data_IF_113566892531
#
_entry.id   IF_113566892531
#
_cell.length_a   1.000
_cell.length_b   1.000
_cell.length_c   1.000
_cell.angle_alpha   90.00
_cell.angle_beta   90.00
_cell.angle_gamma   90.00
#
_symmetry.space_group_name_H-M   'P 1'
#
loop_
_entity.id
_entity.type
_entity.pdbx_description
1 polymer ?
#
# COMPACT_ATOMS: atom_id res chain seq x y z
N UNK A 1 -25.31 -7.91 -10.04
CA UNK A 1 -24.91 -8.40 -8.63
C UNK A 1 -23.45 -8.51 -8.54
N UNK A 2 -22.58 -8.95 -9.29
CA UNK A 2 -21.59 -9.47 -9.60
C UNK A 2 -20.42 -8.05 -9.53
N UNK A 3 -20.74 -7.15 -10.09
CA UNK A 3 -20.20 -5.84 -10.41
C UNK A 3 -20.33 -4.92 -9.58
N UNK A 4 -20.90 -4.77 -8.44
CA UNK A 4 -21.25 -3.98 -7.29
C UNK A 4 -20.22 -4.84 -5.95
N UNK A 5 -19.28 -5.45 -6.15
CA UNK A 5 -18.33 -6.02 -5.18
C UNK A 5 -17.15 -5.05 -5.16
N UNK A 6 -16.27 -4.87 -4.15
CA UNK A 6 -14.81 -4.18 -4.66
C UNK A 6 -14.22 -5.36 -4.74
N UNK A 7 -14.26 -6.66 -4.88
CA UNK A 7 -13.30 -7.52 -5.86
C UNK A 7 -13.12 -7.16 -6.80
N UNK A 8 -14.24 -6.86 -7.65
CA UNK A 8 -13.96 -6.62 -9.08
C UNK A 8 -13.35 -5.82 -9.54
N UNK A 9 -12.49 -5.15 -8.63
CA UNK A 9 -11.72 -3.64 -8.93
C UNK A 9 -10.47 -3.98 -8.72
N UNK A 10 -10.06 -5.05 -8.17
CA UNK A 10 -9.04 -5.21 -7.67
C UNK A 10 -8.17 -6.16 -8.71
N UNK A 11 -6.69 -6.19 -8.94
CA UNK A 11 -5.75 -6.97 -9.95
C UNK A 11 -6.02 -8.53 -9.39
N UNK A 12 -5.94 -9.09 -10.11
CA UNK A 12 -6.38 -10.58 -10.25
C UNK A 12 -4.36 -11.26 -9.52
N UNK A 13 -3.42 -10.81 -9.42
CA UNK A 13 -2.54 -10.77 -8.82
C UNK A 13 -2.92 -10.30 -7.42
N UNK A 14 -3.40 -9.48 -6.88
CA UNK A 14 -3.25 -9.33 -5.35
C UNK A 14 -4.87 -10.47 -4.48
N UNK A 15 -5.87 -10.01 -5.46
CA UNK A 15 -6.80 -11.91 -5.19
C UNK A 15 -5.53 -12.76 -4.79
N UNK A 16 -4.66 -13.47 -5.88
CA UNK A 16 -3.94 -14.81 -5.87
C UNK A 16 -2.98 -14.53 -4.83
N UNK A 17 -2.55 -13.38 -4.08
CA UNK A 17 -2.04 -13.38 -3.04
C UNK A 17 -2.13 -13.05 -1.75
N UNK A 18 -3.54 -12.85 -2.07
CA UNK A 18 -4.63 -13.15 -0.22
C UNK A 18 -4.98 -14.36 -0.46
N UNK A 19 -5.38 -15.32 -1.45
CA UNK A 19 -5.28 -16.57 -1.59
C UNK A 19 -4.37 -17.42 -0.72
N UNK A 20 -2.90 -17.20 -1.52
CA UNK A 20 -1.59 -17.87 -1.03
C UNK A 20 -1.41 -17.47 0.68
N UNK A 21 -2.48 -16.91 1.38
CA UNK A 21 -1.67 -16.90 2.48
C UNK A 21 -2.24 -17.96 3.10
N UNK A 22 -1.08 -18.44 4.15
CA UNK A 22 -0.95 -19.55 4.83
C UNK A 22 -1.36 -19.58 6.36
N UNK A 23 -2.03 -19.61 6.82
CA UNK A 23 -1.97 -19.22 8.61
C UNK A 23 -3.46 -18.73 9.01
N UNK A 24 -3.50 -18.98 10.24
CA UNK A 24 -4.84 -17.68 10.86
C UNK A 24 -4.54 -16.38 11.16
N UNK A 25 -5.19 -15.26 10.63
CA UNK A 25 -5.10 -13.89 11.00
C UNK A 25 -6.19 -13.39 11.38
N UNK A 26 -6.41 -12.72 12.72
CA UNK A 26 -7.34 -12.10 13.24
C UNK A 26 -7.22 -10.73 12.92
N UNK A 27 -7.41 -9.98 12.48
CA UNK A 27 -7.45 -8.79 12.46
C UNK A 27 -8.42 -7.79 13.47
N UNK A 28 -8.28 -7.03 14.23
CA UNK A 28 -9.07 -6.21 15.16
C UNK A 28 -8.42 -4.32 14.53
N UNK A 29 -9.70 -3.79 13.64
CA UNK A 29 -9.09 -2.31 13.37
C UNK A 29 -10.17 -1.25 14.53
N UNK A 30 -9.08 -0.66 15.27
CA UNK A 30 -10.48 0.52 16.04
C UNK A 30 -10.44 2.02 15.18
N UNK A 31 -11.31 2.04 14.75
CA UNK A 31 -11.83 3.29 14.52
C UNK A 31 -12.95 4.08 14.93
N UNK A 32 -12.90 5.75 14.52
CA UNK A 32 -13.82 6.48 14.50
C UNK A 32 -14.85 7.18 13.71
N UNK A 33 -16.06 6.93 14.18
CA UNK A 33 -16.94 7.50 12.73
C UNK A 33 -16.95 8.66 11.70
N UNK A 34 -15.84 9.48 12.75
CA UNK A 34 -15.29 11.12 12.19
C UNK A 34 -13.88 10.53 11.29
N UNK A 35 -13.11 9.63 11.13
CA UNK A 35 -11.80 9.92 10.94
C UNK A 35 -12.01 8.98 9.13
N UNK A 36 -11.78 9.97 8.04
CA UNK A 36 -11.81 9.87 6.88
C UNK A 36 -10.77 9.28 6.41
N UNK A 37 -10.05 8.41 7.01
CA UNK A 37 -8.81 7.13 6.45
C UNK A 37 -9.11 6.16 6.77
N UNK A 38 -10.35 5.88 8.10
CA UNK A 38 -10.51 4.70 8.74
C UNK A 38 -11.36 3.23 7.33
N UNK A 39 -12.44 3.99 6.42
CA UNK A 39 -13.24 3.50 5.31
C UNK A 39 -11.97 2.15 4.62
N UNK A 40 -11.22 2.87 4.44
CA UNK A 40 -10.05 2.64 3.24
C UNK A 40 -9.22 1.50 3.88
N UNK A 41 -8.46 1.29 5.13
CA UNK A 41 -8.87 0.42 5.86
C UNK A 41 -9.85 -0.88 6.36
N UNK A 42 -10.87 -0.46 6.49
CA UNK A 42 -11.78 -1.38 6.91
C UNK A 42 -12.05 -2.29 5.58
N UNK A 43 -12.45 -1.43 4.65
CA UNK A 43 -12.91 -2.19 3.28
C UNK A 43 -11.23 -2.82 2.64
N UNK A 44 -10.33 -2.92 2.74
CA UNK A 44 -8.81 -3.42 2.69
C UNK A 44 -9.44 -4.69 3.17
N UNK A 45 -9.57 -4.87 4.40
CA UNK A 45 -9.33 -5.63 5.26
C UNK A 45 -10.85 -6.69 5.25
N UNK A 46 -11.92 -6.12 4.98
CA UNK A 46 -13.39 -6.83 4.73
C UNK A 46 -12.70 -7.36 3.45
N UNK A 47 -12.21 -7.05 2.52
CA UNK A 47 -12.25 -7.96 1.01
C UNK A 47 -11.15 -9.08 1.27
N UNK A 48 -9.80 -8.55 2.01
CA UNK A 48 -9.04 -9.79 2.38
C UNK A 48 -9.89 -11.08 2.86
N UNK A 49 -10.82 -10.52 4.19
CA UNK A 49 -11.49 -11.96 5.04
C UNK A 49 -12.69 -12.65 4.08
N UNK A 50 -12.91 -11.49 2.78
CA UNK A 50 -13.62 -12.45 1.93
C UNK A 50 -13.56 -13.43 0.73
N UNK A 51 -11.92 -13.05 0.39
CA UNK A 51 -11.05 -13.71 -0.31
C UNK A 51 -10.79 -15.10 0.24
N UNK A 52 -10.11 -14.86 1.66
CA UNK A 52 -9.36 -15.99 2.56
C UNK A 52 -10.20 -15.94 3.50
N UNK A 53 -10.90 -17.17 3.73
CA UNK A 53 -11.62 -17.61 4.76
C UNK A 53 -10.29 -17.60 6.49
N UNK A 54 -9.01 -17.64 6.49
CA UNK A 54 -8.15 -18.07 7.56
C UNK A 54 -8.02 -16.10 7.88
N UNK A 55 -8.51 -15.53 6.98
CA UNK A 55 -8.59 -14.10 7.30
C UNK A 55 -9.71 -13.73 8.18
N UNK A 56 -9.79 -13.32 9.77
CA UNK A 56 -11.06 -12.59 10.25
C UNK A 56 -10.50 -11.34 10.45
N UNK A 57 -11.95 -10.29 10.47
CA UNK A 57 -12.11 -9.03 10.53
C UNK A 57 -12.70 -8.27 11.43
N UNK A 58 -12.79 -7.96 12.29
CA UNK A 58 -13.92 -6.94 13.27
C UNK A 58 -13.61 -5.37 13.73
N UNK A 59 -14.30 -4.47 13.07
CA UNK A 59 -13.99 -3.37 13.40
C UNK A 59 -14.51 -3.25 14.94
N UNK A 60 -13.82 -2.33 15.51
CA UNK A 60 -14.29 -1.30 16.49
C UNK A 60 -14.19 -0.11 16.62
N UNK A 61 -15.66 0.51 17.20
CA UNK A 61 -15.73 1.62 17.44
C UNK A 61 -15.59 2.23 18.86
N UNK A 62 -14.09 3.31 18.67
CA UNK A 62 -13.63 3.55 20.28
C UNK A 62 -14.40 4.60 20.95
N UNK A 63 -16.07 5.23 20.11
CA UNK A 63 -16.44 6.03 20.87
C UNK A 63 -17.81 5.05 21.92
N UNK A 64 -17.63 3.91 21.21
CA UNK A 64 -18.88 2.63 21.46
C UNK A 64 -17.97 1.89 22.23
N UNK A 65 -16.49 1.48 22.38
CA UNK A 65 -16.03 0.48 23.11
C UNK A 65 -14.86 1.29 23.74
N UNK A 66 -15.12 2.35 24.71
CA UNK A 66 -14.43 3.40 25.14
C UNK A 66 -13.31 2.32 26.50
N UNK A 67 -13.05 1.22 26.81
CA UNK A 67 -12.47 0.59 27.92
C UNK A 67 -11.08 -0.52 26.48
N UNK A 68 -11.95 -1.19 25.79
CA UNK A 68 -10.94 -1.68 24.67
C UNK A 68 -10.02 -0.47 24.02
N UNK A 69 -10.18 0.43 24.17
CA UNK A 69 -9.80 1.12 22.77
C UNK A 69 -8.88 2.33 24.12
N UNK A 70 -8.96 2.25 25.28
CA UNK A 70 -8.28 3.63 25.99
C UNK A 70 -6.87 3.59 25.60
N UNK A 71 -6.22 2.76 25.49
CA UNK A 71 -5.09 3.04 25.20
C UNK A 71 -4.51 2.82 23.80
N UNK A 72 -5.67 3.86 22.63
CA UNK A 72 -5.39 3.72 21.02
C UNK A 72 -5.19 5.15 21.27
N UNK A 73 -4.30 5.56 20.79
CA UNK A 73 -3.85 7.31 20.79
C UNK A 73 -3.90 7.61 19.45
N UNK A 74 -4.41 6.87 18.29
CA UNK A 74 -4.25 7.42 17.07
C UNK A 74 -5.80 6.19 16.31
N UNK A 75 -6.21 6.82 15.29
CA UNK A 75 -7.23 6.08 14.77
C UNK A 75 -7.22 6.47 13.00
N UNK A 76 -6.98 5.23 12.27
CA UNK A 76 -7.13 3.65 11.86
C UNK A 76 -6.04 2.98 12.91
N UNK A 77 -6.09 2.18 13.94
CA UNK A 77 -5.05 1.22 14.69
C UNK A 77 -5.83 -0.23 14.48
N UNK A 78 -4.82 -0.51 13.95
CA UNK A 78 -5.16 -2.05 13.26
C UNK A 78 -4.36 -3.17 14.06
N UNK A 79 -4.56 -4.02 14.64
CA UNK A 79 -4.07 -5.48 15.60
C UNK A 79 -4.03 -6.32 14.44
N UNK A 80 -2.97 -7.29 14.92
CA UNK A 80 -3.18 -8.85 14.28
C UNK A 80 -2.93 -9.68 15.33
N UNK A 81 -3.53 -10.60 15.84
CA UNK A 81 -3.92 -11.33 16.68
C UNK A 81 -3.60 -10.88 18.18
N UNK A 82 -3.69 -9.51 18.54
CA UNK A 82 -3.66 -8.79 19.63
C UNK A 82 -2.81 -7.96 19.56
N UNK A 83 -1.82 -8.06 18.74
CA UNK A 83 -0.27 -6.89 18.62
C UNK A 83 -0.67 -5.83 17.74
N UNK A 84 0.23 -5.03 18.07
CA UNK A 84 -0.18 -3.90 16.94
C UNK A 84 0.51 -3.94 15.50
N UNK A 85 -0.30 -3.99 14.75
CA UNK A 85 -0.14 -4.56 13.64
C UNK A 85 0.31 -2.95 12.47
N UNK A 86 -0.52 -2.14 12.76
CA UNK A 86 -0.07 -0.51 12.40
C UNK A 86 -0.96 0.40 12.28
N UNK A 87 -0.91 1.65 12.14
CA UNK A 87 -1.47 2.22 12.52
C UNK A 87 -1.82 3.51 10.59
N UNK A 88 -2.91 4.26 11.02
CA UNK A 88 -2.50 5.14 9.78
C UNK A 88 -3.54 4.22 8.60
N UNK A 89 -3.50 5.07 7.30
CA UNK A 89 -3.82 4.39 6.21
C UNK A 89 -3.16 3.43 5.32
N UNK A 90 -3.81 2.41 5.43
CA UNK A 90 -3.34 1.18 4.53
C UNK A 90 -3.69 0.41 3.43
N UNK A 91 -3.29 0.34 2.30
CA UNK A 91 -4.18 -0.13 1.50
C UNK A 91 -3.52 -2.18 1.36
N UNK A 92 -4.22 -2.54 0.61
CA UNK A 92 -4.15 -3.82 0.58
C UNK A 92 -2.86 -4.77 0.23
N UNK A 93 -1.96 -3.69 -0.56
CA UNK A 93 -0.39 -4.31 -0.84
C UNK A 93 0.29 -4.02 0.18
N UNK A 94 0.02 -2.71 0.96
CA UNK A 94 1.06 -2.69 2.56
C UNK A 94 0.24 -3.54 3.28
N UNK A 95 -0.95 -4.15 3.94
CA UNK A 95 -1.03 -5.29 4.38
C UNK A 95 -0.51 -6.87 3.74
N UNK A 96 -0.41 -6.98 2.75
CA UNK A 96 0.42 -7.84 1.98
C UNK A 96 1.95 -7.75 2.19
N UNK A 97 2.38 -6.79 2.19
CA UNK A 97 3.75 -6.61 2.61
C UNK A 97 4.34 -6.86 3.62
N UNK A 98 3.69 -6.15 4.70
CA UNK A 98 3.85 -6.90 6.50
C UNK A 98 3.66 -8.04 6.77
N UNK A 99 2.90 -8.81 5.68
CA UNK A 99 2.46 -10.38 6.28
C UNK A 99 3.61 -11.13 5.89
N UNK A 100 4.26 -10.37 4.65
CA UNK A 100 5.53 -11.08 4.29
C UNK A 100 4.62 -11.34 3.26
N UNK A 101 3.66 -11.16 2.30
CA UNK A 101 3.37 -12.06 0.99
C UNK A 101 4.11 -10.77 -0.11
N UNK A 102 5.54 -11.14 -0.33
CA UNK A 102 5.74 -10.76 -1.42
C UNK A 102 5.45 -11.18 -2.71
N UNK A 103 5.25 -10.24 -3.79
CA UNK A 103 4.30 -10.63 -5.40
C UNK A 103 5.71 -11.14 -5.44
N UNK A 104 5.41 -12.62 -6.41
CA UNK A 104 6.11 -13.22 -7.12
C UNK A 104 7.03 -12.40 -8.24
N UNK A 105 8.06 -12.28 -8.54
CA UNK A 105 8.51 -11.44 -9.52
C UNK A 105 8.54 -12.32 -10.63
N UNK A 106 7.97 -13.41 -10.90
CA UNK A 106 7.92 -13.87 -12.43
C UNK A 106 7.00 -13.71 -13.01
N UNK A 107 6.14 -12.60 -12.64
CA UNK A 107 5.44 -11.96 -13.15
C UNK A 107 5.87 -10.44 -14.37
N UNK A 108 7.28 -10.44 -13.45
CA UNK A 108 7.74 -9.30 -14.39
C UNK A 108 9.06 -10.05 -15.18
N UNK A 109 9.55 -10.82 -15.55
CA UNK A 109 10.77 -11.47 -15.75
C UNK A 109 10.39 -11.88 -17.46
N UNK A 110 9.26 -11.61 -17.87
CA UNK A 110 9.06 -11.45 -19.33
C UNK A 110 8.70 -9.78 -19.82
N UNK A 111 8.69 -9.06 -18.87
CA UNK A 111 9.24 -7.85 -19.65
C UNK A 111 10.07 -7.22 -20.26
N UNK A 112 9.88 -6.54 -21.61
CA UNK A 112 10.85 -6.31 -22.50
C UNK A 112 11.84 -5.08 -21.20
N UNK A 113 13.36 -5.03 -21.92
CA UNK A 113 14.21 -4.05 -21.10
C UNK A 113 13.93 -2.31 -21.25
N UNK A 114 13.63 -2.55 -19.78
CA UNK A 114 13.43 -0.50 -19.70
C UNK A 114 15.01 -0.03 -19.91
N UNK A 115 14.27 1.03 -20.59
CA UNK A 115 15.12 2.40 -21.10
C UNK A 115 15.82 2.42 -19.45
N UNK A 116 15.23 3.41 -18.54
CA UNK A 116 15.38 3.64 -17.25
C UNK A 116 14.84 2.52 -16.06
N UNK A 117 14.62 2.15 -15.10
CA UNK A 117 14.44 0.97 -14.35
C UNK A 117 15.11 1.84 -13.18
N UNK A 118 14.17 2.13 -12.07
CA UNK A 118 14.27 3.08 -11.15
C UNK A 118 13.84 2.26 -10.23
N UNK A 119 14.96 1.67 -8.89
CA UNK A 119 14.32 1.13 -7.43
C UNK A 119 14.14 1.91 -6.61
N UNK A 120 12.77 1.78 -5.60
CA UNK A 120 12.72 2.38 -5.06
C UNK A 120 11.26 3.39 -5.20
N UNK A 121 9.83 3.53 -4.45
CA UNK A 121 9.03 4.18 -4.33
C UNK A 121 8.83 5.64 -3.62
N UNK A 122 9.93 6.34 -2.68
CA UNK A 122 10.37 7.72 -1.92
C UNK A 122 9.75 9.08 -3.50
N UNK A 123 9.74 9.75 -2.90
CA UNK A 123 9.89 11.32 -4.42
C UNK A 123 10.64 11.14 -4.76
N UNK A 124 12.07 11.32 -4.32
CA UNK A 124 13.14 11.17 -5.52
C UNK A 124 12.80 9.97 -6.81
N UNK A 125 12.57 9.26 -6.76
CA UNK A 125 12.26 8.14 -7.84
C UNK A 125 10.71 8.28 -8.68
N UNK A 126 9.77 8.57 -7.57
CA UNK A 126 8.47 9.59 -8.28
C UNK A 126 9.07 10.59 -9.22
N UNK A 127 9.69 11.29 -8.95
CA UNK A 127 10.46 12.51 -9.80
C UNK A 127 11.31 12.13 -10.90
N UNK A 128 12.21 11.19 -10.90
CA UNK A 128 13.17 10.73 -11.69
C UNK A 128 12.02 9.70 -12.83
N UNK A 129 11.09 8.86 -12.02
CA UNK A 129 10.29 8.15 -13.34
C UNK A 129 9.50 9.10 -13.96
N UNK A 130 8.82 10.38 -13.48
CA UNK A 130 8.06 11.45 -14.33
C UNK A 130 8.64 12.41 -14.91
N UNK A 131 10.03 12.23 -15.11
CA UNK A 131 11.19 13.07 -16.08
C UNK A 131 11.62 12.42 -17.28
N UNK A 132 12.26 10.74 -16.76
CA UNK A 132 12.52 9.70 -17.59
C UNK A 132 11.13 9.64 -18.93
N UNK A 133 9.91 9.04 -17.99
CA UNK A 133 8.84 9.07 -19.42
C UNK A 133 8.44 10.78 -20.08
N UNK A 134 8.86 11.44 -19.42
CA UNK A 134 8.16 12.87 -19.70
C UNK A 134 9.27 13.12 -21.56
N UNK A 135 10.66 12.66 -21.32
CA UNK A 135 11.51 12.02 -22.44
C UNK A 135 10.91 10.81 -23.28
N UNK A 136 9.80 10.49 -23.45
CA UNK A 136 9.63 9.42 -24.02
C UNK A 136 10.43 8.00 -23.81
N UNK A 137 11.33 8.18 -22.55
CA UNK A 137 11.95 6.84 -22.75
C UNK A 137 11.20 5.36 -21.64
N UNK A 138 11.17 4.54 -21.97
CA UNK A 138 10.58 2.99 -21.26
C UNK A 138 11.25 3.59 -19.49
N UNK A 139 10.12 3.62 -18.99
CA UNK A 139 10.48 3.77 -17.80
C UNK A 139 9.60 2.67 -16.74
N UNK A 140 10.28 2.03 -15.86
CA UNK A 140 9.53 1.52 -14.75
C UNK A 140 10.32 1.67 -13.42
N UNK A 141 9.55 1.24 -12.86
CA UNK A 141 9.52 1.73 -11.13
C UNK A 141 9.56 -0.11 -10.36
N UNK A 142 10.28 -0.14 -9.75
CA UNK A 142 10.76 -1.00 -8.71
C UNK A 142 10.78 -0.93 -6.94
N UNK A 143 9.33 -1.40 -6.33
CA UNK A 143 9.37 -0.14 -4.88
C UNK A 143 9.02 -1.41 -4.33
N UNK A 144 8.86 -1.82 -2.71
CA UNK A 144 7.45 -2.24 -1.87
C UNK A 144 6.65 -1.28 -2.04
N UNK A 145 6.42 0.04 -2.12
CA UNK A 145 5.35 0.90 -1.96
C UNK A 145 5.95 2.21 -2.56
N UNK A 146 4.80 3.34 -2.98
CA UNK A 146 4.92 4.52 -3.52
C UNK A 146 4.77 5.20 -2.53
N UNK A 147 5.77 6.35 -2.51
CA UNK A 147 5.56 7.08 -1.08
C UNK A 147 6.76 6.73 -0.31
N UNK A 148 7.58 5.33 -0.44
CA UNK A 148 8.48 4.91 0.36
C UNK A 148 8.04 4.87 1.71
N UNK A 149 9.25 5.20 2.40
CA UNK A 149 9.32 6.21 3.94
C UNK A 149 8.73 7.20 4.31
N UNK A 150 8.19 8.12 3.22
CA UNK A 150 7.34 9.03 3.69
C UNK A 150 5.60 9.01 3.75
N UNK A 151 5.19 7.88 3.40
CA UNK A 151 4.31 7.01 3.62
C UNK A 151 3.76 7.48 5.72
N UNK A 152 5.13 6.86 6.13
CA UNK A 152 5.15 6.84 7.61
C UNK A 152 5.03 7.97 8.78
N UNK A 153 5.40 9.61 7.67
CA UNK A 153 5.35 10.82 8.16
C UNK A 153 4.38 10.96 8.76
N UNK A 154 4.29 11.84 9.79
CA UNK A 154 2.79 12.47 10.39
C UNK A 154 2.65 14.01 9.62
N UNK A 155 3.58 14.52 9.27
CA UNK A 155 3.62 16.24 9.11
C UNK A 155 5.19 16.74 8.23
N UNK A 156 4.83 16.76 6.77
CA UNK A 156 5.64 17.57 5.97
C UNK A 156 5.67 19.06 5.64
N UNK A 157 6.75 19.76 5.69
CA UNK A 157 6.89 21.18 6.41
C UNK A 157 7.61 21.61 5.38
N UNK A 158 8.69 20.89 4.32
CA UNK A 158 9.63 21.11 4.00
C UNK A 158 10.00 20.86 2.87
N UNK A 159 8.61 20.67 1.93
CA UNK A 159 8.50 20.07 0.73
C UNK A 159 8.07 21.40 -0.25
N UNK A 160 8.99 21.72 -0.96
CA UNK A 160 8.94 23.18 -1.95
C UNK A 160 7.55 23.16 -2.42
N UNK A 161 7.28 24.55 -2.30
CA UNK A 161 5.45 24.41 -3.05
C UNK A 161 4.23 23.77 -2.03
N UNK A 162 4.69 23.36 -0.99
CA UNK A 162 3.45 22.44 -0.78
C UNK A 162 3.94 23.06 1.32
N UNK A 163 3.23 23.94 1.83
CA UNK A 163 3.47 24.12 2.84
C UNK A 163 3.19 23.47 3.98
N UNK A 164 2.47 22.27 3.85
CA UNK A 164 2.27 21.56 5.31
C UNK A 164 1.16 20.36 4.44
N UNK A 165 1.48 18.64 4.54
CA UNK A 165 1.01 17.68 4.06
C UNK A 165 1.24 16.94 5.12
N UNK A 166 0.47 15.93 4.87
CA UNK A 166 1.07 14.53 5.82
C UNK A 166 1.70 13.69 4.87
N UNK A 167 2.34 12.73 5.06
CA UNK A 167 3.31 11.57 3.96
C UNK A 167 2.22 10.86 3.49
N UNK A 168 1.30 10.08 4.37
CA UNK A 168 0.19 9.82 3.02
C UNK A 168 -0.36 10.33 2.24
N UNK A 169 -1.13 11.51 1.96
CA UNK A 169 -1.46 12.52 1.65
C UNK A 169 -0.27 12.61 0.44
N UNK A 170 1.19 12.76 0.90
CA UNK A 170 1.99 13.71 -0.25
C UNK A 170 2.15 11.99 -1.04
N UNK A 171 1.96 11.01 -0.63
CA UNK A 171 2.30 10.02 -0.97
C UNK A 171 1.01 9.61 -2.19
N UNK A 172 -0.06 9.85 -1.74
CA UNK A 172 -1.30 9.79 -2.02
C UNK A 172 -1.14 10.22 -4.13
N UNK A 173 -0.89 11.61 -3.88
CA UNK A 173 -0.40 12.35 -4.18
C UNK A 173 0.64 12.19 -5.70
N UNK A 174 1.78 11.47 -4.92
CA UNK A 174 2.41 11.39 -5.99
C UNK A 174 2.34 9.99 -6.90
N UNK A 175 1.66 8.87 -6.41
CA UNK A 175 0.90 7.71 -6.72
C UNK A 175 0.11 8.22 -8.09
N UNK A 176 -0.81 9.19 -7.87
CA UNK A 176 -1.69 9.36 -8.76
C UNK A 176 -1.05 10.44 -10.05
N UNK A 177 -0.04 10.99 -9.64
CA UNK A 177 0.85 11.72 -10.70
C UNK A 177 1.79 10.90 -11.29
N UNK A 178 2.31 9.72 -10.87
CA UNK A 178 2.88 8.65 -11.79
C UNK A 178 1.84 7.93 -12.57
N UNK A 179 0.88 7.63 -12.57
CA UNK A 179 -0.05 6.83 -13.07
C UNK A 179 -0.69 8.15 -14.39
N UNK A 180 -0.41 9.18 -14.18
CA UNK A 180 -0.51 10.12 -15.28
C UNK A 180 0.19 10.22 -16.69
N UNK A 181 1.44 9.04 -16.51
CA UNK A 181 2.55 8.76 -17.08
C UNK A 181 2.49 7.17 -17.36
N UNK A 182 3.26 7.00 -18.61
CA UNK A 182 3.32 5.20 -19.51
C UNK A 182 4.48 4.86 -18.22
N UNK A 183 4.33 4.52 -16.70
CA UNK A 183 5.35 4.35 -16.37
C UNK A 183 4.74 2.89 -15.54
N UNK A 184 5.29 1.90 -15.78
CA UNK A 184 5.33 0.65 -15.35
C UNK A 184 5.86 0.46 -13.57
N UNK A 185 5.14 0.43 -12.75
CA UNK A 185 4.97 0.96 -11.76
C UNK A 185 5.21 -0.53 -10.65
N UNK A 186 5.99 -1.46 -10.19
CA UNK A 186 6.37 -3.14 -9.63
C UNK A 186 6.04 -2.44 -8.21
N UNK A 187 5.03 -2.63 -7.74
CA UNK A 187 4.87 -2.52 -6.29
C UNK A 187 4.89 -3.87 -5.58
N UNK A 188 5.09 -3.68 -4.30
CA UNK A 188 5.61 -5.07 -3.44
C UNK A 188 6.38 -5.76 -3.57
N UNK A 189 7.19 -5.34 -4.16
CA UNK A 189 8.57 -6.30 -4.66
C UNK A 189 9.67 -5.02 -4.11
N UNK A 190 11.02 -6.00 -3.52
CA UNK A 190 12.51 -5.60 -3.05
C UNK A 190 13.37 -5.74 -4.39
N UNK A 191 14.05 -5.09 -4.40
CA UNK A 191 15.20 -5.58 -5.11
C UNK A 191 16.37 -5.72 -4.55
N UNK A 192 16.98 -7.10 -4.51
CA UNK A 192 17.58 -8.13 -3.64
C UNK A 192 19.20 -7.98 -4.37
N UNK A 193 19.49 -7.68 -5.69
CA UNK A 193 20.65 -7.36 -6.34
C UNK A 193 20.55 -6.93 -7.30
N UNK A 194 21.58 -6.18 -8.19
CA UNK A 194 22.25 -5.68 -9.30
C UNK A 194 23.18 -6.22 -9.46
N UNK A 195 23.35 -6.82 -11.02
CA UNK A 195 24.26 -7.63 -11.98
C UNK A 195 24.62 -6.30 -13.28
N UNK A 196 25.99 -6.33 -13.00
CA UNK A 196 26.10 -5.92 -14.75
C UNK A 196 26.30 -6.97 -15.79
N UNK A 197 25.55 -7.43 -16.76
CA UNK A 197 25.92 -8.19 -17.80
C UNK A 197 26.41 -7.15 -19.03
N UNK A 198 27.45 -7.60 -19.70
CA UNK A 198 28.32 -7.79 -20.66
C UNK A 198 27.48 -7.12 -22.15
#
# INVERSE_FOLDING_TARGET
LHDALPISKEKQSIIDQIKGLEGNYNFETYVSLTCQKCPDVVQALNLMSVINPNITHTMIDGAVFREESKDIMAVPAVFLDGEEFGNGRMTISDILSKLGSTQDASEYEDKDPYDVLIIGGGPASGSAAIYTARKGLRTGIVADRIGGQVNDTAGIENFITVKQTTGSEFSSNLAAHIEEYDIDAMTGIRATKIEKTD
#
